data_IF_721466903293
#
_entry.id   IF_721466903293
#
_cell.length_a   1.000
_cell.length_b   1.000
_cell.length_c   1.000
_cell.angle_alpha   90.00
_cell.angle_beta   90.00
_cell.angle_gamma   90.00
#
_symmetry.space_group_name_H-M   'P 1'
#
loop_
_entity.id
_entity.type
_entity.pdbx_description
1 polymer ?
#
# COMPACT_ATOMS: atom_id res chain seq x y z
N UNK A 1 10.85 -2.44 24.73
CA UNK A 1 10.94 -1.87 23.72
C UNK A 1 9.82 -2.06 23.19
N UNK A 2 9.11 -1.36 23.40
CA UNK A 2 7.55 -1.68 22.72
C UNK A 2 7.30 -1.12 21.17
N UNK A 3 6.92 -1.70 20.71
CA UNK A 3 6.36 -1.54 19.15
C UNK A 3 5.10 -0.99 19.06
N UNK A 4 5.71 0.57 18.76
CA UNK A 4 4.02 1.22 18.31
C UNK A 4 3.39 0.62 17.44
N UNK A 5 1.84 0.93 17.13
CA UNK A 5 1.15 0.38 16.50
C UNK A 5 0.22 1.72 15.89
N UNK A 6 0.32 1.78 14.20
CA UNK A 6 0.02 3.21 13.51
C UNK A 6 -1.40 2.15 12.90
N UNK A 7 -2.15 3.40 12.94
CA UNK A 7 -3.05 2.92 11.57
C UNK A 7 -3.28 3.50 10.53
N UNK A 8 -3.55 2.74 9.39
CA UNK A 8 -3.02 3.50 8.02
C UNK A 8 -4.28 3.17 7.21
N UNK A 9 -4.35 3.75 6.24
CA UNK A 9 -5.61 3.15 5.39
C UNK A 9 -5.59 2.65 4.08
N UNK A 10 -6.24 1.76 4.00
CA UNK A 10 -5.88 1.39 2.36
C UNK A 10 -7.34 1.05 1.33
N UNK A 11 -7.55 2.15 0.49
CA UNK A 11 -9.00 1.81 0.07
C UNK A 11 -9.79 1.88 0.94
N UNK A 12 -9.64 3.30 2.09
CA UNK A 12 -10.63 3.64 3.03
C UNK A 12 -11.07 2.61 4.30
N UNK A 13 -9.70 1.47 3.77
CA UNK A 13 -10.05 0.37 4.65
C UNK A 13 -9.00 0.75 6.09
N UNK A 14 -9.12 0.76 7.03
CA UNK A 14 -7.98 0.71 8.36
C UNK A 14 -7.38 -0.22 8.47
N UNK A 15 -6.15 -0.29 8.33
CA UNK A 15 -5.17 -1.50 8.91
C UNK A 15 -4.21 -0.60 10.22
N UNK A 16 -3.88 -1.91 10.80
CA UNK A 16 -2.80 -1.77 11.93
C UNK A 16 -1.76 -2.52 11.52
N UNK A 17 -0.58 -1.52 11.87
CA UNK A 17 1.16 -1.69 11.48
C UNK A 17 1.48 -1.36 12.48
N UNK A 18 2.68 -1.79 12.59
CA UNK A 18 3.90 -0.99 13.44
C UNK A 18 4.84 -0.39 13.04
N UNK A 19 5.25 0.97 13.90
CA UNK A 19 6.07 1.78 13.26
C UNK A 19 7.02 1.43 12.70
N UNK A 20 7.50 2.29 11.35
CA UNK A 20 8.71 1.50 10.52
C UNK A 20 8.54 0.55 9.36
N UNK A 21 7.17 0.38 9.87
CA UNK A 21 6.49 -0.67 8.37
C UNK A 21 6.76 -0.14 7.07
N UNK A 22 6.57 -0.51 6.16
CA UNK A 22 6.29 -0.01 5.13
C UNK A 22 5.00 -0.13 3.98
N UNK A 23 4.66 0.41 3.29
CA UNK A 23 4.02 0.35 2.21
C UNK A 23 3.21 -1.59 2.08
N UNK A 24 4.55 -2.57 1.60
CA UNK A 24 4.30 -3.33 1.25
C UNK A 24 3.66 -3.95 2.85
N UNK A 25 3.83 -3.82 3.77
CA UNK A 25 3.41 -4.77 5.09
C UNK A 25 1.84 -3.96 5.19
N UNK A 26 1.71 -2.54 4.75
CA UNK A 26 0.17 -2.70 5.18
C UNK A 26 -0.74 -3.81 4.06
N UNK A 27 -0.37 -3.60 2.49
CA UNK A 27 -1.19 -4.34 1.58
C UNK A 27 -0.22 -5.92 2.38
N UNK A 28 -0.05 -6.57 2.52
CA UNK A 28 0.17 -7.87 3.54
C UNK A 28 -1.36 -8.11 4.48
N UNK A 29 -0.86 -6.82 5.69
CA UNK A 29 -2.07 -6.97 6.52
C UNK A 29 -3.30 -6.66 6.08
N UNK A 30 -3.50 -6.06 4.39
CA UNK A 30 -4.85 -6.41 4.48
C UNK A 30 -5.12 -7.50 3.54
N UNK A 31 -4.35 -7.87 2.44
CA UNK A 31 -4.71 -8.67 1.67
C UNK A 31 -3.62 -9.28 0.85
N UNK A 32 -3.07 -10.61 0.64
CA UNK A 32 -1.90 -11.03 0.70
C UNK A 32 -1.89 -10.99 -1.15
N UNK A 33 -3.16 -11.16 -1.66
CA UNK A 33 -3.13 -11.47 -3.14
C UNK A 33 -3.05 -9.65 -3.77
N UNK A 34 -3.16 -8.87 -3.01
CA UNK A 34 -2.93 -7.85 -3.17
C UNK A 34 -1.44 -7.20 -3.45
N UNK A 35 -0.59 -7.39 -2.40
CA UNK A 35 0.42 -7.61 -1.77
C UNK A 35 1.19 -8.23 -3.81
N UNK A 36 0.93 -9.41 -3.84
CA UNK A 36 1.19 -10.25 -5.14
C UNK A 36 1.09 -9.34 -5.93
N UNK A 37 -0.22 -8.84 -6.47
CA UNK A 37 0.05 -7.71 -7.36
C UNK A 37 0.45 -6.54 -7.56
N UNK A 38 0.73 -6.00 -6.41
CA UNK A 38 1.47 -5.09 -6.61
C UNK A 38 2.68 -5.31 -7.11
N UNK A 39 3.55 -6.26 -6.89
CA UNK A 39 4.63 -6.52 -6.59
C UNK A 39 4.88 -7.22 -7.98
N UNK A 40 4.28 -8.17 -9.12
CA UNK A 40 4.11 -7.92 -10.21
C UNK A 40 3.63 -6.69 -11.22
N UNK A 41 3.75 -5.31 -10.55
CA UNK A 41 3.16 -4.37 -11.42
C UNK A 41 2.12 -4.49 -12.00
N UNK A 42 1.06 -5.03 -11.27
CA UNK A 42 -0.63 -4.95 -11.96
C UNK A 42 -1.72 -4.26 -10.83
N UNK A 43 -0.67 -3.31 -9.95
CA UNK A 43 -1.65 -2.74 -8.55
C UNK A 43 -0.48 -1.79 -8.60
N UNK A 44 -1.02 -0.40 -8.88
CA UNK A 44 0.04 1.20 -8.35
C UNK A 44 -0.81 1.59 -7.06
N UNK A 45 0.08 1.77 -6.24
CA UNK A 45 -0.54 2.36 -4.65
C UNK A 45 -0.12 4.10 -4.89
N UNK A 46 -1.08 4.93 -4.41
CA UNK A 46 -0.95 5.97 -4.67
C UNK A 46 -0.91 6.89 -3.26
N UNK A 47 -0.78 7.86 -2.96
CA UNK A 47 -1.28 8.29 -1.38
C UNK A 47 -2.07 9.39 -2.00
N UNK A 48 -2.56 10.17 -0.83
CA UNK A 48 -3.93 10.73 -0.62
C UNK A 48 -3.51 12.13 -1.53
N UNK A 49 -2.45 12.63 -2.08
CA UNK A 49 -2.29 13.34 -3.12
C UNK A 49 -2.00 13.25 -4.36
N UNK A 50 -2.26 11.68 -4.98
CA UNK A 50 -2.00 11.10 -5.99
C UNK A 50 -0.61 10.84 -5.99
N UNK A 51 0.15 10.98 -5.30
CA UNK A 51 1.19 10.73 -6.16
C UNK A 51 1.57 8.81 -5.63
N UNK A 52 2.51 8.19 -6.88
CA UNK A 52 2.58 6.77 -6.61
C UNK A 52 3.81 6.60 -5.75
N UNK A 53 3.41 5.52 -4.74
CA UNK A 53 4.65 5.65 -3.94
C UNK A 53 4.97 4.36 -3.86
N UNK A 54 6.13 3.62 -3.73
CA UNK A 54 6.57 2.21 -4.10
C UNK A 54 6.47 1.31 -2.43
N UNK A 55 6.93 0.15 -3.08
CA UNK A 55 6.26 -0.82 -1.91
C UNK A 55 7.62 -0.59 -0.36
N UNK A 56 8.14 0.25 -0.68
CA UNK A 56 9.39 0.40 0.21
C UNK A 56 9.05 1.76 1.05
N UNK A 57 8.07 2.51 0.29
CA UNK A 57 7.52 3.69 1.33
C UNK A 57 7.20 3.74 2.81
N UNK A 58 7.64 4.31 3.13
CA UNK A 58 7.59 4.67 4.49
C UNK A 58 6.49 5.30 4.92
N UNK A 59 5.52 4.80 5.98
CA UNK A 59 4.43 5.12 6.13
C UNK A 59 4.53 5.64 7.75
N UNK A 60 3.28 6.56 7.44
CA UNK A 60 2.84 7.43 9.03
C UNK A 60 1.98 7.07 9.50
N UNK A 61 1.16 7.59 10.74
CA UNK A 61 0.11 7.14 11.42
C UNK A 61 -0.90 8.14 10.31
N UNK A 62 -2.25 7.57 10.31
CA UNK A 62 -3.07 8.06 9.31
C UNK A 62 -2.95 8.44 7.73
N UNK A 63 -1.82 7.53 7.38
CA UNK A 63 -1.29 7.67 5.76
C UNK A 63 -2.83 6.94 5.40
N UNK A 64 -2.88 7.86 4.24
CA UNK A 64 -4.08 7.05 3.15
C UNK A 64 -3.76 6.46 1.82
N UNK A 65 -3.60 5.35 1.58
CA UNK A 65 -3.31 5.06 0.40
C UNK A 65 -4.70 4.12 -0.26
N UNK A 66 -4.08 4.49 -2.02
CA UNK A 66 -5.32 4.13 -2.84
C UNK A 66 -4.37 2.48 -3.62
N UNK A 67 -4.80 1.80 -3.69
CA UNK A 67 -4.21 0.69 -4.47
C UNK A 67 -5.03 0.74 -5.53
N UNK A 68 -4.72 0.62 -7.16
CA UNK A 68 -5.49 0.58 -8.22
C UNK A 68 -5.13 -0.23 -9.40
N UNK A 69 -5.98 -0.65 -9.72
CA UNK A 69 -5.55 -1.55 -10.85
C UNK A 69 -4.69 -0.89 -12.40
N UNK A 70 -3.55 -1.15 -12.20
CA UNK A 70 -2.82 -0.72 -13.67
C UNK A 70 -4.02 -0.94 -15.13
N UNK A 71 -4.51 0.11 -15.36
CA UNK A 71 -5.52 -0.19 -16.70
C UNK A 71 -4.07 -0.21 -18.19
N UNK A 72 -4.87 -0.97 -19.38
CA UNK A 72 -3.78 -0.72 -20.52
C UNK A 72 -2.41 -0.70 -20.85
N UNK A 73 -2.33 -2.55 -20.00
CA UNK A 73 -0.99 -2.42 -20.25
C UNK A 73 -1.11 -3.32 -21.37
N UNK A 74 -1.26 -3.25 -21.35
CA UNK A 74 -0.65 -3.96 -22.24
C UNK A 74 -0.82 -4.07 -22.95
N UNK A 75 -0.56 -4.01 -23.28
CA UNK A 75 -0.12 -3.88 -23.70
C UNK A 75 -0.08 -4.20 -24.63
N UNK A 76 -0.05 -4.19 -24.65
CA UNK A 76 0.30 -4.17 -25.17
C UNK A 76 0.28 -4.06 -26.02
N UNK A 77 0.02 -4.13 -26.02
CA UNK A 77 0.02 -4.44 -26.23
C UNK A 77 0.02 -4.40 -27.05
#
# INVERSE_FOLDING_TARGET
MSKEQISVFVNDQPIKIYRGMTVKHALLALDQALFRAAQKGEILVRDENGFIVGLQGALHPNTRLYAEKVKGKRGRT
#
